data_IF_106817111899
#
_entry.id   IF_106817111899
#
_cell.length_a   1.000
_cell.length_b   1.000
_cell.length_c   1.000
_cell.angle_alpha   90.00
_cell.angle_beta   90.00
_cell.angle_gamma   90.00
#
_symmetry.space_group_name_H-M   'P 1'
#
loop_
_entity.id
_entity.type
_entity.pdbx_description
1 polymer ?
#
# COMPACT_ATOMS: atom_id res chain seq x y z
N UNK A 1 10.51 -0.14 3.71
CA UNK A 1 8.95 -0.45 3.73
C UNK A 1 8.66 -0.42 5.03
N UNK A 2 8.98 -1.28 6.36
CA UNK A 2 8.82 -1.85 7.39
C UNK A 2 8.78 -0.66 8.47
N UNK A 3 10.22 0.21 8.22
CA UNK A 3 10.11 1.45 9.08
C UNK A 3 9.26 2.81 8.88
N UNK A 4 8.45 2.49 7.73
CA UNK A 4 7.16 3.87 7.38
C UNK A 4 5.70 2.68 8.07
N UNK A 5 5.69 1.68 7.82
CA UNK A 5 4.86 0.52 8.99
C UNK A 5 5.13 0.96 10.47
N UNK A 6 5.97 0.48 11.01
CA UNK A 6 6.47 1.27 12.41
C UNK A 6 5.74 2.52 12.69
N UNK A 7 6.69 3.31 11.91
CA UNK A 7 6.32 4.52 12.29
C UNK A 7 4.69 5.01 12.20
N UNK A 8 3.75 4.69 11.23
CA UNK A 8 2.98 4.71 11.25
C UNK A 8 1.56 3.88 12.66
N UNK A 9 2.26 3.25 12.86
CA UNK A 9 1.92 2.26 13.89
C UNK A 9 2.42 2.91 15.40
N UNK A 10 2.96 3.63 15.17
CA UNK A 10 3.46 4.06 16.43
C UNK A 10 2.82 5.87 16.54
N UNK A 11 1.55 5.63 15.90
CA UNK A 11 1.21 7.28 15.74
C UNK A 11 -0.14 7.25 16.47
N UNK A 12 -0.67 7.84 17.60
CA UNK A 12 -2.17 7.80 17.79
C UNK A 12 -3.15 7.80 16.36
N UNK A 13 -4.08 7.68 16.65
CA UNK A 13 -5.26 7.41 15.32
C UNK A 13 -4.81 7.34 14.00
N UNK A 14 -3.59 6.36 14.16
CA UNK A 14 -3.14 6.16 12.63
C UNK A 14 -3.53 4.60 12.26
N UNK A 15 -3.92 4.07 12.75
CA UNK A 15 -4.77 2.75 13.05
C UNK A 15 -5.29 2.44 11.32
N UNK A 16 -5.59 2.53 10.66
CA UNK A 16 -5.83 2.80 9.58
C UNK A 16 -5.26 2.87 8.66
N UNK A 17 -3.95 3.87 8.28
CA UNK A 17 -3.10 4.05 7.60
C UNK A 17 -2.07 2.71 7.82
N UNK A 18 -1.86 2.36 9.63
CA UNK A 18 -0.49 1.28 9.69
C UNK A 18 -1.34 0.19 9.02
N UNK A 19 -2.64 0.06 8.82
CA UNK A 19 -3.56 -1.00 7.99
C UNK A 19 -3.36 -1.22 6.80
N UNK A 20 -3.06 -0.17 6.24
CA UNK A 20 -2.76 0.44 4.57
C UNK A 20 -1.45 -0.49 4.48
N UNK A 21 -0.23 0.47 4.93
CA UNK A 21 0.86 0.17 5.11
C UNK A 21 1.15 -1.71 4.97
N UNK A 22 0.46 -2.24 5.94
CA UNK A 22 0.51 -3.62 6.17
C UNK A 22 0.12 -4.34 4.70
N UNK A 23 -1.09 -4.04 4.57
CA UNK A 23 -1.44 -4.96 3.19
C UNK A 23 -0.86 -4.39 2.00
N UNK A 24 -0.20 -3.10 1.86
CA UNK A 24 0.87 -2.70 0.79
C UNK A 24 2.14 -3.65 0.45
N UNK A 25 2.51 -3.82 1.81
CA UNK A 25 4.16 -4.54 1.63
C UNK A 25 3.95 -6.12 2.06
N UNK A 26 2.49 -6.35 2.21
CA UNK A 26 2.55 -8.08 2.84
C UNK A 26 3.19 -8.73 1.66
N UNK A 27 3.85 -9.71 1.34
CA UNK A 27 4.90 -10.44 0.42
C UNK A 27 3.80 -11.86 -0.06
N UNK A 28 2.38 -11.67 0.81
CA UNK A 28 1.03 -12.38 0.20
C UNK A 28 0.41 -11.69 -0.45
N UNK A 29 0.55 -10.51 -0.74
CA UNK A 29 -0.20 -9.63 -1.46
C UNK A 29 -0.25 -9.35 -2.57
N UNK A 30 -1.12 -8.59 -3.49
CA UNK A 30 -1.01 -8.12 -5.28
C UNK A 30 -0.35 -6.85 -5.08
N UNK A 31 0.05 -6.07 -3.76
CA UNK A 31 0.51 -4.63 -4.11
C UNK A 31 2.13 -4.27 -4.01
N UNK A 32 2.53 -4.00 -3.41
CA UNK A 32 3.82 -3.67 -3.77
C UNK A 32 4.93 -5.26 -3.13
N UNK A 33 4.20 -5.54 -1.96
CA UNK A 33 4.60 -6.85 -1.20
C UNK A 33 5.32 -7.98 -1.99
N UNK A 34 3.93 -8.40 -2.66
CA UNK A 34 3.75 -9.35 -3.46
C UNK A 34 4.50 -9.65 -5.14
N UNK A 35 4.60 -7.80 -5.35
CA UNK A 35 5.02 -7.81 -6.73
C UNK A 35 6.27 -7.99 -6.67
N UNK A 36 7.19 -7.63 -5.54
CA UNK A 36 8.44 -7.58 -5.13
C UNK A 36 9.07 -9.21 -5.11
N UNK A 37 7.75 -9.76 -4.59
CA UNK A 37 7.92 -10.75 -4.10
C UNK A 37 7.91 -11.95 -5.47
N UNK A 38 7.05 -11.72 -6.41
CA UNK A 38 7.08 -12.33 -7.68
C UNK A 38 7.87 -11.79 -8.68
N UNK A 39 8.20 -10.74 -8.88
CA UNK A 39 9.55 -10.32 -9.38
C UNK A 39 11.15 -10.52 -9.19
N UNK A 40 11.42 -11.34 -7.62
CA UNK A 40 12.07 -11.90 -7.40
C UNK A 40 12.55 -13.53 -7.73
N UNK A 41 11.19 -14.01 -7.86
CA UNK A 41 10.83 -15.41 -8.37
C UNK A 41 11.28 -15.30 -9.98
N UNK A 42 10.34 -14.37 -10.77
CA UNK A 42 10.86 -14.15 -12.41
C UNK A 42 10.94 -12.58 -12.50
N UNK A 43 12.23 -12.49 -13.48
CA UNK A 43 12.55 -10.95 -13.56
C UNK A 43 11.94 -10.20 -14.70
N UNK A 44 10.69 -10.87 -15.30
CA UNK A 44 10.33 -10.10 -16.33
C UNK A 44 8.57 -10.19 -16.14
N UNK A 45 7.97 -8.83 -16.57
CA UNK A 45 6.98 -9.31 -16.70
C UNK A 45 6.35 -8.56 -18.27
N UNK A 46 4.93 -8.60 -18.57
CA UNK A 46 4.71 -7.44 -19.68
C UNK A 46 4.66 -6.35 -19.17
N UNK A 47 4.92 -5.13 -20.23
CA UNK A 47 4.92 -3.73 -19.95
C UNK A 47 3.68 -3.22 -19.50
N UNK A 48 2.29 -3.51 -20.33
CA UNK A 48 0.74 -3.43 -19.63
C UNK A 48 1.13 -3.79 -18.25
N UNK A 49 1.16 -4.88 -17.67
CA UNK A 49 1.16 -5.81 -16.33
C UNK A 49 1.92 -4.54 -15.34
N UNK A 50 3.36 -4.28 -15.80
CA UNK A 50 3.64 -3.33 -14.80
C UNK A 50 3.38 -2.05 -14.65
N UNK A 51 2.65 -1.43 -15.95
CA UNK A 51 1.73 -0.08 -15.84
C UNK A 51 0.58 -0.14 -14.98
N UNK A 52 0.01 -0.93 -15.11
CA UNK A 52 -1.42 -1.45 -14.24
C UNK A 52 -0.46 -1.74 -12.74
N UNK A 53 0.41 -2.15 -12.60
CA UNK A 53 1.17 -2.60 -11.04
C UNK A 53 1.12 -1.50 -10.71
N UNK A 54 2.00 -0.12 -11.13
CA UNK A 54 2.57 1.18 -10.78
C UNK A 54 1.29 2.15 -10.68
N UNK A 55 0.61 1.71 -11.99
CA UNK A 55 -0.92 2.20 -11.07
C UNK A 55 -1.71 2.05 -9.48
N UNK A 56 -1.81 0.66 -9.19
CA UNK A 56 -2.36 0.18 -8.39
C UNK A 56 -1.19 0.55 -7.45
N UNK A 57 0.04 0.38 -7.15
CA UNK A 57 0.72 0.92 -5.85
C UNK A 57 0.36 2.32 -5.60
N UNK A 58 0.72 3.45 -6.61
CA UNK A 58 0.97 4.84 -6.24
C UNK A 58 -0.87 4.88 -5.87
N UNK A 59 -1.76 4.34 -6.31
CA UNK A 59 -3.39 4.64 -5.13
C UNK A 59 -3.29 4.56 -4.28
N UNK A 60 -2.65 2.77 -3.44
CA UNK A 60 -2.33 2.58 -2.29
C UNK A 60 -1.32 3.64 -1.46
N UNK A 61 -0.24 4.45 -2.21
CA UNK A 61 0.54 5.29 -1.73
C UNK A 61 -0.61 6.39 -1.44
N UNK A 62 -1.02 6.62 -2.33
CA UNK A 62 -2.39 8.19 -2.16
C UNK A 62 -2.66 8.04 -1.26
N UNK A 63 -3.19 7.20 -0.91
CA UNK A 63 -4.62 6.37 -0.05
C UNK A 63 -4.27 6.62 1.44
N UNK A 64 -2.95 6.09 1.37
CA UNK A 64 -2.26 6.31 2.64
C UNK A 64 -1.68 7.70 3.26
N UNK A 65 -1.08 8.67 2.28
CA UNK A 65 -0.66 10.15 2.28
C UNK A 65 -2.03 10.87 2.69
N UNK A 66 -3.28 10.39 2.10
CA UNK A 66 -4.19 11.20 2.24
C UNK A 66 -4.92 11.05 4.22
N UNK A 67 -4.84 9.49 4.15
CA UNK A 67 -5.09 9.24 5.83
C UNK A 67 -4.13 10.12 6.44
N UNK A 68 -2.95 9.56 6.49
CA UNK A 68 -2.07 10.77 7.37
C UNK A 68 -1.84 11.88 7.26
N UNK A 69 -2.43 12.54 6.12
CA UNK A 69 -2.29 14.48 5.96
C UNK A 69 -4.05 14.89 6.11
N UNK A 70 -4.78 13.94 6.96
CA UNK A 70 -6.17 14.11 7.30
C UNK A 70 -6.77 14.51 6.47
N UNK A 71 -6.48 14.33 4.61
CA UNK A 71 -7.79 14.65 3.63
C UNK A 71 -8.71 14.03 3.58
N UNK A 72 -8.41 12.46 4.03
CA UNK A 72 -9.41 11.49 3.90
C UNK A 72 -9.48 10.94 5.19
N UNK A 73 -10.62 10.99 5.62
CA UNK A 73 -11.15 9.99 7.17
C UNK A 73 -11.06 9.03 7.14
N UNK A 74 -10.99 8.36 8.17
CA UNK A 74 -10.44 6.65 8.02
C UNK A 74 -11.60 6.01 7.10
N UNK A 75 -13.35 6.48 7.73
CA UNK A 75 -14.27 5.93 7.35
C UNK A 75 -14.70 6.14 5.75
N UNK A 76 -14.15 7.04 5.21
CA UNK A 76 -14.20 6.87 3.77
C UNK A 76 -13.49 5.77 2.93
N UNK A 77 -12.28 5.38 3.51
CA UNK A 77 -11.20 4.19 3.24
C UNK A 77 -11.87 2.43 3.58
N UNK A 78 -12.82 3.20 4.40
CA UNK A 78 -13.36 1.25 4.88
C UNK A 78 -14.86 1.18 4.34
N UNK A 79 -15.36 2.04 3.79
CA UNK A 79 -16.68 1.81 2.95
C UNK A 79 -16.11 2.07 1.31
N UNK A 80 -14.77 2.26 1.28
CA UNK A 80 -14.65 2.69 -0.12
C UNK A 80 -14.60 0.88 -0.78
N UNK A 81 -15.73 0.57 -2.03
CA UNK A 81 -16.00 -0.52 -2.43
C UNK A 81 -15.00 -1.76 -3.42
#
# INVERSE_FOLDING_TARGET
MEKAYEFAKGRPENEISARQWRILIDPDRDLLGGFLADWKKQSAFSATFVEEKKTQIARAFDTIIELESGKKKPDEVRNSP
#
